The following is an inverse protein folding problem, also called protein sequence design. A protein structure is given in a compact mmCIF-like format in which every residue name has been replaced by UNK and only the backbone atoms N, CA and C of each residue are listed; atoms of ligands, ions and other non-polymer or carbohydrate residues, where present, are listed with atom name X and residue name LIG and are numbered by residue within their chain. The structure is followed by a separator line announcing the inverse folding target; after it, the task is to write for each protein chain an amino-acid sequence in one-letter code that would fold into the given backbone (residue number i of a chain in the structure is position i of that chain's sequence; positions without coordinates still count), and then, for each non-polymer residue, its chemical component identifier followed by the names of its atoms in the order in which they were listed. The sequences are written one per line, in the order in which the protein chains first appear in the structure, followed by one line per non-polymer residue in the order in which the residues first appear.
data_IF_253126316501
#
_entry.id   IF_253126316501
#
_cell.length_a   1.000
_cell.length_b   1.000
_cell.length_c   1.000
_cell.angle_alpha   90.00
_cell.angle_beta   90.00
_cell.angle_gamma   90.00
#
_symmetry.space_group_name_H-M   'P 1'
#
loop_
_entity.id
_entity.type
_entity.pdbx_description
1 polymer ?
#
# COMPACT_ATOMS: atom_id res chain seq x y z
N UNK A 1 -4.44 -8.73 6.91
CA UNK A 1 -2.99 -7.78 6.05
C UNK A 1 -2.72 -6.31 6.99
N UNK A 2 -2.16 -5.84 7.00
CA UNK A 2 -1.97 -4.46 8.15
C UNK A 2 -2.49 -2.84 7.66
N UNK A 3 -2.36 -2.08 8.12
CA UNK A 3 -2.37 -0.73 7.96
C UNK A 3 -1.77 -0.08 7.30
N UNK A 4 -2.14 0.28 6.06
CA UNK A 4 -1.15 1.53 4.88
C UNK A 4 -0.77 2.67 6.34
N UNK A 5 0.85 2.41 6.13
CA UNK A 5 1.85 3.81 6.30
C UNK A 5 1.89 4.84 5.40
N UNK A 6 2.35 6.01 6.03
CA UNK A 6 2.97 7.19 5.27
C UNK A 6 3.62 6.86 4.21
N UNK A 7 3.80 6.81 3.02
CA UNK A 7 4.60 6.87 1.80
C UNK A 7 3.82 5.16 1.28
N UNK A 8 3.08 4.83 1.77
CA UNK A 8 2.30 3.78 0.88
C UNK A 8 1.72 3.94 -0.57
N UNK A 9 1.57 3.08 -1.44
CA UNK A 9 0.48 3.14 -2.34
C UNK A 9 -0.34 3.46 -1.91
N UNK A 10 -1.73 3.41 -1.85
CA UNK A 10 -3.55 3.12 -1.74
C UNK A 10 -3.19 1.91 -2.85
N UNK A 11 -3.98 0.91 -2.42
CA UNK A 11 -4.45 -0.03 -3.10
C UNK A 11 -5.59 -0.60 -3.96
N UNK A 12 -6.55 1.00 -3.09
CA UNK A 12 -8.12 1.11 -3.89
C UNK A 12 -8.46 2.30 -3.45
N UNK A 13 -9.41 3.14 -3.53
CA UNK A 13 -10.13 4.41 -3.56
C UNK A 13 -11.01 3.75 -2.36
N UNK A 14 -10.87 4.86 -1.76
CA UNK A 14 -11.87 5.37 -0.11
C UNK A 14 -12.42 6.44 -0.39
N UNK A 15 -13.39 6.20 -0.17
CA UNK A 15 -14.23 7.55 -0.27
C UNK A 15 -15.63 7.19 1.55
N UNK A 16 -15.81 8.43 1.74
CA UNK A 16 -16.62 8.17 3.17
C UNK A 16 -17.74 9.29 2.69
N UNK A 17 -18.67 9.00 2.80
CA UNK A 17 -20.37 9.83 2.52
C UNK A 17 -20.66 10.12 3.78
N UNK A 18 -21.67 10.88 3.62
CA UNK A 18 -21.62 12.60 4.81
C UNK A 18 -22.88 11.63 5.61
N UNK A 19 -22.69 11.60 6.74
CA UNK A 19 -23.48 11.12 7.74
C UNK A 19 -23.24 11.02 9.31
N UNK A 20 -23.97 10.33 10.25
CA UNK A 20 -23.64 10.02 11.56
C UNK A 20 -22.04 8.96 11.52
N UNK A 21 -21.29 9.25 12.67
CA UNK A 21 -20.40 8.37 12.57
C UNK A 21 -20.56 7.71 14.03
N UNK A 22 -21.10 6.59 14.23
CA UNK A 22 -21.51 6.41 15.29
C UNK A 22 -20.43 5.48 16.17
N UNK A 23 -19.60 5.15 15.51
CA UNK A 23 -18.35 3.98 15.69
C UNK A 23 -16.94 5.12 16.74
N UNK A 24 -17.37 6.59 16.53
CA UNK A 24 -16.12 7.48 17.00
C UNK A 24 -17.04 7.99 18.51
N UNK A 25 -16.46 8.15 19.43
CA UNK A 25 -17.50 8.86 20.31
C UNK A 25 -16.98 10.24 20.50
N UNK A 26 -17.45 10.93 21.01
CA UNK A 26 -17.87 12.04 20.47
C UNK A 26 -16.40 13.24 20.98
N UNK A 27 -15.58 12.79 21.38
CA UNK A 27 -14.29 13.27 21.95
C UNK A 27 -13.44 12.96 21.05
N UNK A 28 -13.31 12.31 20.26
CA UNK A 28 -13.01 11.60 19.15
C UNK A 28 -12.83 13.41 17.76
N UNK A 29 -13.64 13.68 17.90
CA UNK A 29 -14.34 14.98 16.96
C UNK A 29 -13.07 16.10 16.71
N UNK A 30 -12.60 16.30 17.70
CA UNK A 30 -11.55 17.39 17.64
C UNK A 30 -10.65 16.84 16.60
N UNK A 31 -10.02 15.41 16.72
CA UNK A 31 -9.27 15.29 16.15
C UNK A 31 -9.44 14.42 14.96
N UNK A 32 -10.79 14.32 14.62
CA UNK A 32 -10.80 13.90 13.44
C UNK A 32 -11.25 15.27 12.14
N UNK A 33 -11.37 16.35 12.91
CA UNK A 33 -11.36 17.53 12.35
C UNK A 33 -10.35 17.81 12.00
N UNK A 34 -9.04 18.06 13.08
CA UNK A 34 -7.46 17.68 12.38
C UNK A 34 -6.93 17.15 11.29
N UNK A 35 -7.19 15.60 11.44
CA UNK A 35 -7.17 15.20 10.19
C UNK A 35 -7.61 15.36 8.62
N UNK A 36 -8.34 16.73 8.66
CA UNK A 36 -8.83 17.13 7.12
C UNK A 36 -10.49 16.43 7.52
N UNK A 37 -10.95 15.50 8.03
CA UNK A 37 -12.62 15.52 7.99
C UNK A 37 -13.26 16.67 7.89
N UNK A 38 -14.33 17.04 7.45
CA UNK A 38 -15.19 17.77 7.46
C UNK A 38 -16.86 17.11 8.64
N UNK A 39 -15.94 16.85 10.02
CA UNK A 39 -17.13 16.75 10.66
C UNK A 39 -17.79 17.66 11.85
N UNK A 40 -18.80 17.51 12.40
CA UNK A 40 -19.22 18.27 13.19
C UNK A 40 -19.99 17.37 14.19
N UNK A 41 -20.39 17.99 15.44
CA UNK A 41 -21.01 17.49 16.82
C UNK A 41 -22.31 18.01 16.26
N UNK A 42 -23.31 16.76 16.35
CA UNK A 42 -24.87 16.89 15.55
C UNK A 42 -25.10 16.06 16.80
N UNK A 43 -26.01 16.71 18.11
CA UNK A 43 -26.40 16.12 19.23
C UNK A 43 -25.39 14.85 19.90
N UNK A 44 -24.61 15.44 20.07
CA UNK A 44 -23.58 14.81 20.47
C UNK A 44 -22.99 13.14 19.73
N UNK A 45 -23.25 13.31 18.59
CA UNK A 45 -22.91 12.05 17.86
C UNK A 45 -22.23 12.87 16.74
N UNK A 46 -20.70 12.43 16.63
CA UNK A 46 -19.72 13.30 15.58
C UNK A 46 -20.25 12.57 13.94
N UNK A 47 -20.19 13.58 12.99
CA UNK A 47 -21.27 13.67 11.87
C UNK A 47 -20.54 14.03 10.84
N UNK A 48 -19.84 13.45 9.81
CA UNK A 48 -19.80 14.08 8.34
C UNK A 48 -20.39 14.99 7.80
N UNK A 49 -20.12 16.03 7.10
CA UNK A 49 -21.14 17.00 6.92
C UNK A 49 -20.73 16.85 5.31
N UNK A 50 -20.03 16.64 4.26
CA UNK A 50 -19.89 16.08 3.33
C UNK A 50 -19.25 14.85 2.96
N UNK A 51 -19.54 14.07 1.62
CA UNK A 51 -18.41 13.54 1.16
C UNK A 51 -17.23 13.78 1.18
N UNK A 52 -16.37 12.67 1.34
CA UNK A 52 -14.81 13.20 1.78
C UNK A 52 -13.77 11.88 1.60
N UNK A 53 -13.16 12.48 0.18
CA UNK A 53 -11.97 11.42 -0.45
C UNK A 53 -11.09 11.34 0.19
N UNK A 54 -10.49 10.07 0.86
CA UNK A 54 -9.16 9.96 1.75
C UNK A 54 -8.26 9.76 0.43
N UNK A 55 -8.66 8.52 -0.33
CA UNK A 55 -7.64 8.55 -0.86
C UNK A 55 -7.71 7.64 -2.71
N UNK A 56 -6.93 8.11 -3.76
CA UNK A 56 -7.30 6.87 -4.69
C UNK A 56 -6.51 5.67 -4.93
N UNK A 57 -6.84 4.60 -5.49
CA UNK A 57 -5.81 3.61 -6.00
C UNK A 57 -5.25 4.37 -6.99
N UNK A 58 -3.68 4.18 -6.28
CA UNK A 58 -2.06 3.93 -6.70
C UNK A 58 -1.29 5.21 -6.05
N UNK A 59 -2.32 6.00 -4.96
CA UNK A 59 -2.28 7.68 -4.50
C UNK A 59 -0.56 7.01 -3.40
N UNK A 60 -0.26 8.14 -3.56
CA UNK A 60 1.13 8.21 -2.36
C UNK A 60 0.55 8.46 -0.81
N UNK A 61 0.02 8.23 0.34
CA UNK A 61 -0.49 7.83 1.41
C UNK A 61 -0.21 9.02 2.17
N UNK A 62 -0.38 10.10 2.94
CA UNK A 62 -0.19 10.92 3.77
C UNK A 62 0.07 10.80 5.24
N UNK A 63 0.38 10.87 5.89
CA UNK A 63 0.72 10.88 7.60
C UNK A 63 -1.16 10.85 7.83
N UNK A 64 -1.68 11.74 7.41
CA UNK A 64 -3.45 12.09 7.96
C UNK A 64 -4.22 10.78 7.06
N UNK A 65 -3.75 11.01 5.65
CA UNK A 65 -4.53 9.74 5.37
C UNK A 65 -4.69 8.38 5.84
N UNK A 66 -3.05 8.04 6.30
CA UNK A 66 -3.01 6.59 6.69
C UNK A 66 -3.80 6.66 8.20
N UNK A 67 -3.66 7.94 8.55
CA UNK A 67 -4.30 7.42 10.29
C UNK A 67 -5.57 7.78 10.01
N UNK A 68 -7.04 8.31 9.12
CA UNK A 68 -7.96 8.10 8.59
C UNK A 68 -8.24 6.98 8.78
N UNK A 69 -6.80 5.96 7.29
CA UNK A 69 -7.62 5.03 7.30
C UNK A 69 -7.88 3.58 8.00
N UNK A 70 -6.86 3.77 9.06
CA UNK A 70 -6.67 3.14 10.02
C UNK A 70 -7.79 3.41 11.36
N UNK A 71 -8.22 4.15 11.35
CA UNK A 71 -9.24 4.99 12.07
C UNK A 71 -10.58 4.34 11.59
N UNK A 72 -10.67 4.19 10.64
CA UNK A 72 -12.06 3.47 9.60
C UNK A 72 -11.48 1.64 9.49
N UNK A 73 -10.54 1.15 9.88
CA UNK A 73 -10.47 0.03 9.62
C UNK A 73 -10.00 -0.54 8.30
N UNK A 74 -10.02 -0.08 7.27
CA UNK A 74 -9.30 0.16 6.23
C UNK A 74 -7.50 -0.42 6.08
N UNK A 75 -7.36 -1.83 5.77
CA UNK A 75 -6.51 -2.69 5.92
C UNK A 75 -5.45 -2.83 4.38
N UNK A 76 -4.85 -1.85 4.31
CA UNK A 76 -4.28 -1.80 2.25
C UNK A 76 -2.70 -2.11 2.36
N UNK A 77 -2.23 -2.44 3.72
CA UNK A 77 -0.87 -3.62 3.37
C UNK A 77 -0.61 -4.45 3.33
N UNK A 78 -0.38 -5.10 2.57
CA UNK A 78 0.52 -6.65 2.69
C UNK A 78 1.84 -6.38 3.00
N UNK A 79 2.62 -7.37 4.18
CA UNK A 79 3.54 -7.97 4.26
C UNK A 79 4.03 -9.09 3.52
N UNK A 80 4.70 -9.27 2.73
CA UNK A 80 5.57 -10.69 2.04
C UNK A 80 6.99 -10.51 2.26
N UNK A 81 7.26 -11.64 2.52
CA UNK A 81 8.55 -12.27 2.85
C UNK A 81 8.95 -12.93 1.27
N UNK A 82 10.04 -12.21 0.48
CA UNK A 82 10.50 -13.45 -0.46
C UNK A 82 11.71 -14.00 -0.36
N UNK A 83 11.57 -14.84 0.14
CA UNK A 83 12.90 -15.59 0.20
C UNK A 83 13.87 -16.02 -0.97
N UNK A 84 14.77 -15.42 -1.70
CA UNK A 84 15.54 -15.35 -2.52
C UNK A 84 16.77 -16.02 -2.54
N UNK A 85 17.32 -17.07 -1.31
CA UNK A 85 18.34 -17.80 -2.11
C UNK A 85 18.25 -18.71 -0.46
N UNK A 86 18.71 -19.75 -0.71
CA UNK A 86 18.66 -20.55 0.41
C UNK A 86 20.05 -21.95 0.74
N UNK A 87 20.88 -21.51 1.60
CA UNK A 87 22.13 -22.61 1.78
C UNK A 87 21.78 -23.66 2.63
N UNK A 88 21.90 -24.77 1.89
CA UNK A 88 22.19 -26.19 2.85
C UNK A 88 23.56 -26.28 3.27
N UNK A 89 23.75 -26.16 4.71
CA UNK A 89 25.47 -26.66 5.05
C UNK A 89 25.94 -27.95 4.99
N UNK A 90 25.04 -28.81 5.54
CA UNK A 90 24.69 -30.32 5.32
C UNK A 90 25.22 -30.88 3.87
N UNK A 91 24.03 -30.45 2.66
CA UNK A 91 23.93 -30.86 1.60
C UNK A 91 25.13 -29.86 0.55
N UNK A 92 25.77 -28.79 1.57
CA UNK A 92 26.45 -28.05 0.85
C UNK A 92 25.68 -27.20 -0.81
N UNK A 93 24.34 -27.30 -0.84
CA UNK A 93 23.35 -26.34 -1.50
C UNK A 93 22.88 -25.53 -1.83
N UNK A 94 23.05 -24.46 -2.71
CA UNK A 94 22.39 -23.58 -2.89
C UNK A 94 21.25 -23.53 -4.00
N UNK A 95 20.19 -22.93 -3.73
CA UNK A 95 19.00 -22.73 -4.25
C UNK A 95 18.92 -21.26 -3.84
N UNK A 96 18.57 -21.17 -5.15
CA UNK A 96 17.99 -19.60 -5.79
C UNK A 96 16.59 -19.62 -5.86
N UNK A 97 15.83 -19.07 -4.77
CA UNK A 97 13.97 -19.18 -5.11
C UNK A 97 13.76 -17.96 -5.26
N UNK A 98 12.58 -17.72 -6.14
CA UNK A 98 12.41 -16.67 -6.97
C UNK A 98 12.53 -16.01 -7.84
N UNK A 99 11.75 -14.90 -9.48
CA UNK A 99 12.43 -14.93 -10.17
C UNK A 99 12.73 -13.43 -10.12
N UNK A 100 14.17 -13.49 -10.48
CA UNK A 100 14.72 -12.29 -10.50
C UNK A 100 14.74 -12.20 -12.18
N UNK A 101 13.46 -11.80 -13.08
CA UNK A 101 13.30 -11.19 -13.78
C UNK A 101 13.78 -9.65 -14.03
N UNK A 102 14.96 -8.62 -14.82
CA UNK A 102 14.75 -8.00 -14.92
C UNK A 102 14.23 -7.37 -15.92
N UNK A 103 13.35 -6.27 -15.75
CA UNK A 103 12.42 -5.70 -16.82
C UNK A 103 13.32 -4.70 -17.58
N UNK A 104 13.96 -5.54 -18.25
CA UNK A 104 14.70 -4.72 -19.75
C UNK A 104 15.52 -5.67 -20.08
N UNK A 105 14.44 -6.38 -21.24
CA UNK A 105 14.83 -7.32 -22.31
C UNK A 105 15.01 -6.36 -23.35
N UNK A 106 16.21 -6.17 -23.90
CA UNK A 106 16.68 -6.14 -25.45
C UNK A 106 18.02 -6.88 -25.90
N UNK A 107 18.20 -8.10 -26.54
CA UNK A 107 18.34 -8.51 -27.46
C UNK A 107 19.46 -8.17 -27.66
N UNK A 108 21.00 -9.05 -27.83
CA UNK A 108 20.88 -9.62 -28.96
C UNK A 108 21.66 -11.24 -28.94
N UNK A 109 21.49 -12.34 -29.28
CA UNK A 109 21.92 -13.54 -29.73
C UNK A 109 21.57 -13.95 -31.13
N UNK A 110 22.97 -13.62 -32.04
CA UNK A 110 23.75 -14.43 -33.04
C UNK A 110 25.19 -14.82 -32.84
N UNK A 111 24.93 -15.38 -32.63
CA UNK A 111 26.16 -16.58 -33.46
C UNK A 111 25.95 -16.99 -34.97
N UNK A 112 26.56 -16.66 -35.91
CA UNK A 112 27.90 -17.33 -36.06
C UNK A 112 28.66 -16.35 -37.28
N UNK A 113 29.81 -16.64 -37.94
CA UNK A 113 30.19 -17.53 -38.94
C UNK A 113 31.72 -17.57 -38.76
N UNK A 114 32.74 -18.65 -39.03
CA UNK A 114 33.73 -19.00 -39.49
C UNK A 114 34.01 -18.27 -40.94
N UNK A 115 35.41 -18.24 -40.38
CA UNK A 115 36.28 -18.01 -41.65
C UNK A 115 37.14 -18.90 -41.51
N UNK A 116 37.60 -20.02 -42.30
CA UNK A 116 38.81 -21.14 -42.38
C UNK A 116 39.23 -20.09 -43.63
N UNK A 117 40.85 -20.12 -43.29
CA UNK A 117 41.70 -20.53 -44.90
C UNK A 117 42.07 -19.08 -45.44
N UNK A 118 43.65 -18.09 -45.09
CA UNK A 118 44.80 -17.75 -45.83
C UNK A 118 45.90 -17.51 -45.39
#
# INVERSE_FOLDING_TARGET
MDYARAGNKATFTVSLDPGPLEQFPHSMEPQLRQLGLPTALKKGVVTLLSDYEVCKEGDVLTPEQARVLKLFGYEMAEFKVTIKYMWDAQSGRFQQMGDDLPESASESAEESEEDDDC
#
